data_IF_982467932308
#
_entry.id   IF_982467932308
#
_cell.length_a   1.000
_cell.length_b   1.000
_cell.length_c   1.000
_cell.angle_alpha   90.00
_cell.angle_beta   90.00
_cell.angle_gamma   90.00
#
_symmetry.space_group_name_H-M   'P 1'
#
loop_
_entity.id
_entity.type
_entity.pdbx_description
1 polymer ?
#
# COMPACT_ATOMS: atom_id res chain seq x y z
N UNK A 1 19.88 19.12 -14.01
CA UNK A 1 18.49 18.45 -14.58
C UNK A 1 18.60 18.57 -16.42
N UNK A 2 18.42 17.92 -16.54
CA UNK A 2 18.17 17.42 -18.01
C UNK A 2 16.96 18.24 -18.76
N UNK A 3 16.71 18.81 -20.30
CA UNK A 3 15.65 19.83 -20.24
C UNK A 3 14.45 18.48 -20.41
N UNK A 4 14.50 17.20 -20.61
CA UNK A 4 13.07 16.49 -21.10
C UNK A 4 12.91 16.03 -19.31
N UNK A 5 13.63 16.39 -18.52
CA UNK A 5 13.26 15.77 -17.05
C UNK A 5 12.79 17.22 -16.46
N UNK A 6 13.21 18.29 -16.78
CA UNK A 6 12.16 19.75 -16.21
C UNK A 6 11.20 20.12 -16.95
N UNK A 7 11.01 19.70 -18.36
CA UNK A 7 9.48 19.62 -19.55
C UNK A 7 8.80 18.68 -18.83
N UNK A 8 9.47 17.45 -18.35
CA UNK A 8 8.08 16.50 -17.61
C UNK A 8 7.30 16.58 -16.32
N UNK A 9 8.43 17.59 -15.71
CA UNK A 9 8.30 17.91 -14.18
C UNK A 9 7.21 18.90 -14.35
N UNK A 10 7.21 20.12 -15.64
CA UNK A 10 6.13 21.12 -16.09
C UNK A 10 5.20 20.35 -16.18
N UNK A 11 5.01 19.28 -17.36
CA UNK A 11 3.86 18.76 -17.55
C UNK A 11 3.20 17.65 -16.48
N UNK A 12 3.92 17.42 -15.80
CA UNK A 12 2.95 16.92 -14.19
C UNK A 12 2.57 18.32 -13.28
N UNK A 13 3.47 19.09 -12.81
CA UNK A 13 2.70 20.69 -12.54
C UNK A 13 1.47 21.20 -13.25
N UNK A 14 1.23 21.07 -14.68
CA UNK A 14 0.27 21.62 -15.23
C UNK A 14 -0.95 20.84 -15.71
N UNK A 15 -0.18 19.38 -14.88
CA UNK A 15 -1.80 18.56 -15.35
C UNK A 15 -1.95 17.61 -13.94
N UNK A 16 -3.04 17.81 -12.86
CA UNK A 16 -2.68 17.22 -11.59
C UNK A 16 -3.75 16.25 -11.51
N UNK A 17 -3.48 15.43 -12.44
CA UNK A 17 -4.20 14.16 -12.03
C UNK A 17 -4.65 13.12 -11.03
N UNK A 18 -5.28 13.10 -10.29
CA UNK A 18 -5.30 12.14 -8.83
C UNK A 18 -4.71 12.33 -7.94
N UNK A 19 -4.18 11.72 -6.79
CA UNK A 19 -4.16 11.78 -5.53
C UNK A 19 -2.92 12.72 -5.67
N UNK A 20 -2.26 13.33 -4.49
CA UNK A 20 -1.29 14.08 -4.36
C UNK A 20 0.03 12.85 -4.11
N UNK A 21 -0.06 12.05 -3.55
CA UNK A 21 0.72 10.67 -3.83
C UNK A 21 1.01 10.20 -5.26
N UNK A 22 -0.44 10.04 -6.00
CA UNK A 22 0.02 10.11 -7.52
C UNK A 22 0.73 10.76 -7.93
N UNK A 23 0.68 12.06 -8.11
CA UNK A 23 1.21 12.84 -8.46
C UNK A 23 2.83 13.23 -8.68
N UNK A 24 2.73 12.78 -7.44
CA UNK A 24 4.20 12.70 -6.95
C UNK A 24 5.34 11.38 -7.39
N UNK A 25 4.46 10.49 -7.78
CA UNK A 25 4.62 9.05 -7.97
C UNK A 25 5.06 9.14 -9.52
N UNK A 26 4.19 9.83 -10.29
CA UNK A 26 4.05 10.07 -11.62
C UNK A 26 5.25 10.97 -12.01
N UNK A 27 6.13 11.76 -11.16
CA UNK A 27 6.75 13.25 -11.51
C UNK A 27 7.79 12.56 -11.57
N UNK A 28 8.00 11.18 -9.99
CA UNK A 28 9.36 10.51 -9.83
C UNK A 28 9.61 9.43 -11.15
N UNK A 29 8.52 8.71 -11.47
CA UNK A 29 8.66 7.66 -12.49
C UNK A 29 9.17 8.68 -14.07
N UNK A 30 8.26 9.43 -13.85
CA UNK A 30 8.81 10.22 -15.45
C UNK A 30 10.42 10.84 -15.57
N UNK A 31 10.58 11.39 -14.49
CA UNK A 31 12.40 11.83 -14.11
C UNK A 31 12.79 10.70 -13.92
N UNK A 32 12.45 9.11 -13.71
CA UNK A 32 13.60 8.02 -14.33
C UNK A 32 13.65 7.72 -15.72
N UNK A 33 12.54 7.55 -15.99
CA UNK A 33 12.64 6.97 -17.34
C UNK A 33 13.33 8.11 -18.08
N UNK A 34 13.79 9.69 -18.06
CA UNK A 34 14.04 10.55 -18.84
C UNK A 34 15.48 10.31 -18.74
N UNK A 35 16.02 9.53 -17.58
CA UNK A 35 17.56 9.32 -16.75
C UNK A 35 17.72 8.29 -17.79
N UNK A 36 17.14 7.20 -17.92
CA UNK A 36 17.22 5.44 -18.36
C UNK A 36 17.15 5.93 -20.04
N UNK A 37 16.45 6.96 -20.71
CA UNK A 37 16.65 7.20 -22.16
C UNK A 37 17.77 7.89 -22.65
N UNK A 38 18.32 8.60 -21.66
CA UNK A 38 19.71 9.21 -21.69
C UNK A 38 20.62 8.80 -21.67
N UNK A 39 20.38 7.73 -20.95
CA UNK A 39 21.98 6.58 -20.50
C UNK A 39 21.30 5.83 -21.57
N UNK A 40 20.31 5.23 -22.60
CA UNK A 40 19.95 4.60 -23.64
C UNK A 40 20.54 5.22 -24.88
N UNK A 41 21.25 6.22 -24.96
CA UNK A 41 21.96 7.23 -25.79
C UNK A 41 20.67 8.33 -26.87
N UNK A 42 19.66 8.58 -26.15
CA UNK A 42 18.64 9.64 -26.35
C UNK A 42 19.18 10.69 -25.93
N UNK A 43 19.93 11.76 -26.51
CA UNK A 43 19.84 12.96 -26.37
C UNK A 43 18.89 13.66 -26.64
N UNK A 44 19.01 15.30 -26.29
CA UNK A 44 18.30 16.59 -26.80
C UNK A 44 17.27 16.03 -27.20
N UNK A 45 15.86 15.50 -26.09
CA UNK A 45 14.51 14.91 -26.21
C UNK A 45 13.81 16.39 -25.43
N UNK A 46 12.86 16.44 -25.66
CA UNK A 46 11.52 16.90 -25.56
C UNK A 46 10.31 16.34 -24.95
N UNK A 47 9.55 16.90 -24.48
CA UNK A 47 8.63 16.36 -24.22
C UNK A 47 7.77 15.63 -24.83
N UNK A 48 7.83 16.37 -26.59
CA UNK A 48 6.86 16.21 -27.77
C UNK A 48 7.90 14.93 -28.54
N UNK A 49 8.94 14.56 -27.69
CA UNK A 49 9.82 13.79 -28.58
C UNK A 49 9.28 12.09 -28.12
N UNK A 50 8.60 11.94 -27.41
CA UNK A 50 8.38 10.47 -27.04
C UNK A 50 7.73 9.86 -28.32
N UNK A 51 8.38 8.23 -28.70
CA UNK A 51 7.98 7.48 -29.91
C UNK A 51 7.86 5.83 -29.67
N UNK A 52 7.52 4.94 -30.17
CA UNK A 52 7.34 3.83 -30.23
C UNK A 52 8.91 3.24 -29.58
N UNK A 53 10.21 3.44 -30.20
CA UNK A 53 11.64 3.49 -30.20
C UNK A 53 11.65 3.15 -28.51
N UNK A 54 11.61 4.70 -28.23
CA UNK A 54 11.60 4.87 -26.79
C UNK A 54 10.85 4.06 -25.82
N UNK A 55 10.10 3.75 -25.86
CA UNK A 55 9.17 2.54 -25.18
C UNK A 55 10.05 1.47 -25.35
N UNK A 56 10.32 1.05 -26.70
CA UNK A 56 11.27 0.04 -26.56
C UNK A 56 12.53 -0.68 -25.93
N UNK A 57 13.15 0.99 -25.76
CA UNK A 57 14.65 0.69 -25.68
C UNK A 57 14.27 1.08 -23.92
N UNK A 58 13.57 1.47 -23.29
CA UNK A 58 13.40 1.74 -21.86
C UNK A 58 12.83 0.26 -21.33
N UNK A 59 11.84 -0.39 -21.92
CA UNK A 59 11.85 -2.09 -21.47
C UNK A 59 12.26 -2.75 -21.95
N UNK A 60 13.24 -2.94 -23.02
CA UNK A 60 14.97 -3.28 -23.34
C UNK A 60 15.58 -3.18 -21.94
N UNK A 61 15.67 -2.30 -21.38
CA UNK A 61 17.25 -1.76 -20.46
C UNK A 61 16.15 -2.20 -18.81
N UNK A 62 15.09 -1.96 -18.37
CA UNK A 62 14.40 -2.47 -17.55
C UNK A 62 14.18 -3.78 -17.26
N UNK A 63 14.54 -4.83 -18.40
CA UNK A 63 14.23 -6.25 -18.25
C UNK A 63 15.62 -6.61 -18.17
N UNK A 64 17.01 -6.01 -18.45
CA UNK A 64 17.92 -6.36 -18.08
C UNK A 64 18.56 -5.88 -16.98
N UNK A 65 18.07 -4.94 -16.68
CA UNK A 65 18.06 -4.26 -14.99
C UNK A 65 17.44 -5.56 -14.01
N UNK A 66 16.55 -6.39 -13.99
CA UNK A 66 16.00 -7.38 -13.60
C UNK A 66 14.86 -6.35 -12.95
N UNK A 67 13.94 -5.43 -13.39
CA UNK A 67 12.89 -4.23 -12.74
C UNK A 67 11.90 -5.92 -12.64
N UNK A 68 11.06 -5.46 -11.34
CA UNK A 68 10.49 -6.49 -11.31
C UNK A 68 8.98 -6.07 -12.20
N UNK A 69 8.23 -6.84 -12.29
CA UNK A 69 6.80 -7.11 -13.44
C UNK A 69 5.80 -6.01 -12.97
N UNK A 70 6.12 -5.90 -11.39
CA UNK A 70 4.80 -4.67 -10.86
C UNK A 70 5.63 -3.54 -10.81
N UNK A 71 7.15 -3.36 -10.76
CA UNK A 71 7.77 -1.62 -11.42
C UNK A 71 7.42 -1.28 -12.57
N UNK A 72 7.73 -2.57 -13.49
CA UNK A 72 7.82 -2.09 -14.55
C UNK A 72 6.27 -1.79 -15.39
N UNK A 73 5.17 -2.47 -15.14
CA UNK A 73 3.50 -2.12 -14.88
C UNK A 73 3.48 -0.55 -14.83
N UNK A 74 4.18 -0.45 -13.49
CA UNK A 74 4.08 1.25 -12.90
C UNK A 74 4.93 2.01 -13.94
N UNK A 75 5.81 1.77 -14.55
CA UNK A 75 6.85 2.84 -15.41
C UNK A 75 5.89 2.84 -16.69
N UNK A 76 5.11 2.06 -17.07
CA UNK A 76 4.43 1.97 -18.43
C UNK A 76 2.96 3.01 -18.34
N UNK A 77 2.88 2.65 -17.26
CA UNK A 77 1.30 3.49 -16.54
C UNK A 77 1.94 5.10 -16.76
N UNK A 78 2.77 5.24 -16.54
CA UNK A 78 3.07 7.32 -16.38
C UNK A 78 3.82 7.21 -17.94
N UNK A 79 4.20 6.39 -18.54
CA UNK A 79 4.54 6.78 -19.66
C UNK A 79 3.21 6.60 -20.70
N UNK A 80 2.29 5.77 -20.67
CA UNK A 80 0.80 6.01 -20.93
C UNK A 80 0.19 7.71 -20.77
N UNK A 81 0.48 7.68 -19.42
CA UNK A 81 -0.33 9.57 -19.18
C UNK A 81 0.96 10.13 -19.83
N UNK A 82 1.93 9.96 -20.19
CA UNK A 82 2.93 11.42 -20.71
C UNK A 82 2.64 11.57 -22.09
N UNK A 83 2.17 10.09 -22.56
CA UNK A 83 1.42 9.91 -24.21
C UNK A 83 0.64 10.82 -24.70
N UNK A 84 -0.50 10.50 -23.71
CA UNK A 84 -1.80 10.81 -23.50
C UNK A 84 -1.85 12.14 -23.34
N UNK A 85 -0.85 13.04 -22.84
CA UNK A 85 -0.94 14.47 -22.40
C UNK A 85 -0.24 15.02 -23.58
N UNK A 86 0.46 14.34 -24.19
CA UNK A 86 0.57 15.37 -25.51
C UNK A 86 -0.01 14.69 -26.74
N UNK A 87 -1.25 14.22 -26.91
CA UNK A 87 -2.23 13.98 -27.39
C UNK A 87 -1.24 13.02 -28.42
N UNK A 88 -0.65 11.61 -28.33
CA UNK A 88 0.04 10.64 -28.82
C UNK A 88 -0.32 9.44 -28.34
N UNK A 89 -1.55 9.45 -27.72
CA UNK A 89 -1.90 7.66 -27.05
C UNK A 89 -1.20 6.61 -27.81
N UNK A 90 -1.53 6.99 -29.28
CA UNK A 90 -0.96 6.06 -30.21
C UNK A 90 -0.16 5.06 -29.94
N UNK A 91 1.76 6.05 -29.57
CA UNK A 91 2.58 5.49 -29.86
C UNK A 91 3.00 4.61 -28.72
N UNK A 92 2.55 4.65 -27.79
CA UNK A 92 1.85 3.16 -26.85
C UNK A 92 0.59 2.21 -26.60
N UNK A 93 1.19 1.02 -27.23
CA UNK A 93 0.07 -0.28 -26.86
C UNK A 93 -0.52 0.09 -25.59
N UNK A 94 -1.59 0.05 -26.07
CA UNK A 94 -2.93 -0.02 -24.60
C UNK A 94 -3.01 -0.98 -23.52
N UNK A 95 -2.24 -2.17 -23.84
CA UNK A 95 -2.54 -2.99 -22.49
C UNK A 95 -0.55 -3.80 -22.36
N UNK A 96 -0.55 -4.18 -21.64
CA UNK A 96 1.06 -4.52 -21.03
C UNK A 96 1.40 -5.82 -22.17
N UNK A 97 0.09 -6.33 -22.42
CA UNK A 97 0.09 -8.04 -23.21
C UNK A 97 0.59 -7.85 -24.35
N UNK A 98 0.70 -6.65 -25.23
CA UNK A 98 1.21 -6.06 -26.29
C UNK A 98 2.55 -6.01 -25.96
N UNK A 99 3.28 -6.09 -25.36
CA UNK A 99 4.75 -6.06 -24.56
C UNK A 99 5.45 -7.07 -23.92
N UNK A 100 4.56 -8.25 -23.94
CA UNK A 100 5.18 -9.13 -23.18
C UNK A 100 4.77 -9.12 -21.68
N UNK A 101 4.89 -8.24 -21.07
CA UNK A 101 5.19 -7.72 -19.94
C UNK A 101 3.71 -8.72 -18.98
N UNK A 102 4.23 -9.88 -18.06
CA UNK A 102 3.88 -10.81 -17.28
C UNK A 102 2.85 -10.14 -16.64
N UNK A 103 1.41 -11.15 -16.24
CA UNK A 103 0.66 -10.72 -15.37
C UNK A 103 1.22 -11.04 -14.19
N UNK A 104 0.80 -9.96 -13.26
CA UNK A 104 0.90 -9.98 -11.47
C UNK A 104 0.54 -10.77 -10.48
N UNK A 105 1.17 -11.51 -10.14
CA UNK A 105 1.01 -12.95 -9.19
C UNK A 105 0.62 -12.00 -7.89
N UNK A 106 -0.53 -11.76 -7.38
CA UNK A 106 -0.77 -11.42 -6.23
C UNK A 106 -1.16 -12.59 -4.91
N UNK A 107 -1.11 -13.61 -5.56
CA UNK A 107 -1.24 -14.57 -4.36
C UNK A 107 -0.26 -15.45 -4.31
N UNK A 108 -0.03 -15.97 -3.61
CA UNK A 108 1.64 -16.36 -3.40
C UNK A 108 1.78 -17.50 -2.42
N UNK A 109 0.21 -17.91 -1.66
CA UNK A 109 0.27 -19.01 -0.76
C UNK A 109 1.65 -18.74 0.32
N UNK A 110 2.43 -17.64 0.60
CA UNK A 110 3.59 -17.68 1.29
C UNK A 110 3.21 -16.44 2.41
N UNK A 111 3.49 -17.00 3.47
CA UNK A 111 2.94 -15.37 4.54
C UNK A 111 3.71 -14.43 4.34
N UNK A 112 3.24 -12.78 4.77
CA UNK A 112 3.87 -11.64 5.11
C UNK A 112 3.71 -11.12 6.60
N UNK A 113 3.22 -12.03 6.87
CA UNK A 113 2.64 -11.70 7.91
C UNK A 113 4.12 -11.24 9.21
N UNK A 114 3.76 -10.37 9.77
CA UNK A 114 4.58 -9.97 11.09
C UNK A 114 4.36 -9.51 12.01
N UNK A 115 4.85 -10.11 12.70
CA UNK A 115 4.93 -9.84 14.30
C UNK A 115 5.45 -8.43 14.65
N UNK A 116 5.02 -7.65 15.86
CA UNK A 116 5.20 -6.31 16.01
C UNK A 116 6.17 -6.88 17.27
N UNK A 117 7.54 -7.04 17.39
CA UNK A 117 8.35 -7.77 18.19
C UNK A 117 8.46 -6.90 19.62
N UNK A 118 8.28 -6.98 20.40
CA UNK A 118 8.70 -6.23 22.19
C UNK A 118 9.90 -4.93 21.85
N UNK A 119 11.16 -6.02 21.76
CA UNK A 119 12.29 -5.21 21.72
C UNK A 119 12.63 -4.74 20.53
N UNK A 120 12.42 -4.86 18.97
CA UNK A 120 11.81 -3.81 17.93
C UNK A 120 11.38 -2.59 18.24
N UNK A 121 10.04 -2.75 18.85
CA UNK A 121 9.42 -1.82 19.32
C UNK A 121 9.74 -0.66 20.35
N UNK A 122 10.72 -1.52 20.81
CA UNK A 122 10.99 -0.67 22.36
C UNK A 122 12.25 0.13 21.38
N UNK A 123 12.73 0.03 20.90
CA UNK A 123 13.81 1.17 19.43
C UNK A 123 13.10 2.52 18.64
N UNK A 124 12.08 2.17 18.73
CA UNK A 124 11.14 2.81 18.54
C UNK A 124 10.72 4.37 19.76
N UNK A 125 11.67 5.69 19.52
CA UNK A 125 11.68 6.33 20.47
C UNK A 125 10.43 7.52 20.25
N UNK A 126 9.76 7.55 19.63
CA UNK A 126 8.81 8.67 19.23
C UNK A 126 7.49 7.63 19.34
N UNK A 127 6.94 8.45 20.53
CA UNK A 127 5.98 7.98 21.09
C UNK A 127 4.29 7.79 20.43
N UNK A 128 4.00 8.77 19.43
CA UNK A 128 3.32 8.57 18.43
C UNK A 128 3.75 7.31 17.02
N UNK A 129 5.08 7.01 16.90
CA UNK A 129 5.04 6.51 15.93
C UNK A 129 5.02 5.17 16.60
N UNK A 130 5.23 4.72 18.22
CA UNK A 130 5.03 3.32 18.67
C UNK A 130 3.24 3.07 18.38
N UNK A 131 2.22 3.89 19.20
CA UNK A 131 1.28 3.96 19.00
C UNK A 131 1.10 3.64 17.87
N UNK A 132 0.85 4.66 17.23
CA UNK A 132 0.23 3.66 15.40
C UNK A 132 0.96 2.62 15.36
N UNK A 133 1.76 1.97 15.49
CA UNK A 133 2.09 0.34 15.23
C UNK A 133 1.72 -0.40 15.90
N UNK A 134 1.42 0.02 17.22
CA UNK A 134 0.17 -0.84 18.12
C UNK A 134 -0.81 -1.45 17.44
N UNK A 135 -1.49 0.00 17.13
CA UNK A 135 -2.88 -0.14 16.84
C UNK A 135 -3.05 -0.39 15.07
N UNK A 136 -1.96 -0.72 14.04
CA UNK A 136 -1.69 -1.09 12.90
C UNK A 136 -1.49 -3.05 13.21
N UNK A 137 -0.92 -3.18 14.33
CA UNK A 137 -0.91 -4.84 14.55
C UNK A 137 -2.31 -4.94 15.20
N UNK A 138 -2.59 -4.37 16.19
CA UNK A 138 -4.47 -4.79 16.59
C UNK A 138 -5.74 -4.89 15.98
N UNK A 139 -5.45 -4.00 14.80
CA UNK A 139 -6.47 -3.70 13.97
C UNK A 139 -6.20 -3.79 12.69
N UNK A 140 -5.21 -4.72 12.29
CA UNK A 140 -4.94 -4.18 10.89
C UNK A 140 -4.95 -3.15 10.37
N UNK A 141 -4.55 -1.56 10.57
CA UNK A 141 -5.11 -0.60 10.14
C UNK A 141 -3.55 -0.26 8.89
N UNK A 142 -4.34 0.43 7.82
CA UNK A 142 -3.01 1.12 7.17
C UNK A 142 -2.34 1.87 7.87
N UNK A 143 -0.64 2.08 7.64
CA UNK A 143 -0.22 3.73 8.46
C UNK A 143 -0.96 4.98 8.62
N UNK A 144 -1.35 5.11 7.02
CA UNK A 144 -2.15 6.14 7.09
C UNK A 144 -3.35 6.59 7.71
N UNK A 145 -4.27 5.39 8.18
CA UNK A 145 -5.38 5.15 8.70
C UNK A 145 -4.97 5.35 10.69
N UNK A 146 -3.73 4.60 10.70
CA UNK A 146 -2.84 4.42 12.22
C UNK A 146 -2.62 5.81 12.80
N UNK A 147 -1.90 6.68 11.81
CA UNK A 147 -1.46 8.02 11.98
C UNK A 147 -2.60 9.10 12.38
N UNK A 148 -3.40 9.27 11.00
CA UNK A 148 -4.77 9.73 11.09
C UNK A 148 -5.98 9.75 12.05
N UNK A 149 -5.86 8.51 13.04
CA UNK A 149 -7.05 8.21 13.64
C UNK A 149 -7.11 9.23 14.83
N UNK A 150 -8.75 9.05 14.97
CA UNK A 150 -9.09 9.95 16.36
C UNK A 150 -9.42 9.22 17.54
N UNK A 151 -8.36 8.85 18.38
CA UNK A 151 -8.99 7.42 19.25
C UNK A 151 -9.96 7.42 19.84
N UNK A 152 -10.43 8.96 20.46
CA UNK A 152 -11.74 8.97 21.16
C UNK A 152 -12.69 9.08 20.33
N UNK A 153 -13.23 9.49 18.78
CA UNK A 153 -13.59 9.78 18.19
C UNK A 153 -13.85 8.19 17.86
N UNK A 154 -13.34 7.34 17.25
CA UNK A 154 -12.91 5.98 16.88
C UNK A 154 -13.36 4.53 17.56
N UNK A 155 -13.21 5.13 18.94
CA UNK A 155 -14.29 4.28 19.72
C UNK A 155 -15.69 4.01 19.89
N UNK A 156 -16.33 3.40 18.88
CA UNK A 156 -17.46 2.98 19.44
C UNK A 156 -18.39 2.28 20.16
N UNK A 157 -17.32 2.12 21.30
CA UNK A 157 -17.70 0.51 22.32
C UNK A 157 -17.34 -0.33 22.16
N UNK A 158 -18.18 -1.66 21.21
CA UNK A 158 -17.74 -2.36 20.85
C UNK A 158 -17.03 -2.53 19.13
N UNK A 159 -16.86 -1.33 18.60
CA UNK A 159 -16.47 -1.20 17.47
C UNK A 159 -14.84 -0.25 17.23
N UNK A 160 -14.46 0.04 16.68
CA UNK A 160 -13.68 1.23 15.84
C UNK A 160 -13.84 1.58 14.75
N UNK A 161 -14.06 2.51 14.64
CA UNK A 161 -14.58 3.55 13.56
C UNK A 161 -13.46 3.99 12.82
N UNK A 162 -13.89 4.04 11.49
CA UNK A 162 -12.35 4.43 10.73
C UNK A 162 -13.31 5.11 9.71
N UNK A 163 -13.16 6.68 9.86
CA UNK A 163 -13.75 7.98 8.91
C UNK A 163 -13.02 7.76 7.70
N UNK A 164 -13.60 7.83 6.51
CA UNK A 164 -13.55 8.24 4.86
C UNK A 164 -12.45 8.82 5.11
N UNK A 165 -12.09 10.24 5.37
CA UNK A 165 -10.87 11.17 5.20
C UNK A 165 -9.63 10.55 5.67
N UNK A 166 -9.64 9.60 6.41
CA UNK A 166 -8.28 8.60 6.88
C UNK A 166 -7.99 7.28 5.62
N UNK A 167 -8.99 7.00 5.33
CA UNK A 167 -8.67 5.48 4.59
C UNK A 167 -8.55 5.81 3.42
N UNK A 168 -7.69 4.55 2.22
CA UNK A 168 -7.46 4.75 0.87
C UNK A 168 -9.03 4.77 0.31
N UNK A 169 -9.05 5.63 -0.87
CA UNK A 169 -9.99 6.06 -1.08
C UNK A 169 -11.70 6.82 -0.61
N UNK A 170 -11.55 7.08 0.21
CA UNK A 170 -12.68 7.77 1.28
C UNK A 170 -13.86 6.50 1.81
N UNK A 171 -13.70 5.64 2.30
CA UNK A 171 -14.42 4.50 2.44
C UNK A 171 -14.57 4.40 3.59
N UNK A 172 -15.18 4.64 4.67
CA UNK A 172 -16.03 4.37 5.96
C UNK A 172 -15.77 2.93 6.64
N UNK A 173 -15.36 2.87 7.12
CA UNK A 173 -15.37 0.87 7.93
C UNK A 173 -15.27 1.02 8.99
N UNK A 174 -15.60 -0.18 10.13
CA UNK A 174 -15.82 -0.64 11.05
C UNK A 174 -14.81 -1.56 11.34
N UNK A 175 -13.94 -1.81 12.53
CA UNK A 175 -13.48 -3.27 12.96
C UNK A 175 -13.69 -3.43 14.44
N UNK A 176 -13.94 -4.65 14.45
CA UNK A 176 -14.81 -5.16 15.69
C UNK A 176 -13.33 -4.75 17.26
N UNK A 177 -13.46 -4.95 18.17
CA UNK A 177 -13.17 -4.53 19.46
C UNK A 177 -13.41 -5.75 20.16
N UNK A 178 -12.06 -6.99 19.57
CA UNK A 178 -13.00 -8.73 20.12
C UNK A 178 -11.81 -9.26 21.26
N UNK A 179 -11.29 -7.83 21.34
CA UNK A 179 -9.79 -8.85 22.31
C UNK A 179 -9.78 -7.49 23.52
N UNK A 180 -9.49 -7.84 24.85
CA UNK A 180 -8.80 -7.12 25.80
C UNK A 180 -7.31 -6.47 25.62
N UNK A 181 -6.87 -7.06 24.37
CA UNK A 181 -5.54 -5.99 24.16
C UNK A 181 -5.80 -5.41 23.31
N UNK A 182 -6.62 -4.94 21.79
CA UNK A 182 -7.01 -4.28 21.37
C UNK A 182 -7.85 -2.98 22.55
N UNK A 183 -8.97 -3.60 23.31
CA UNK A 183 -9.43 -2.23 23.92
C UNK A 183 -8.16 -1.70 24.78
N UNK A 184 -7.05 -2.72 25.51
CA UNK A 184 -5.95 -1.84 26.37
C UNK A 184 -5.35 -0.61 25.11
N UNK A 185 -4.95 -1.45 23.89
CA UNK A 185 -4.30 -0.26 23.32
C UNK A 185 -4.99 0.44 22.12
N UNK A 186 -6.39 0.37 22.38
CA UNK A 186 -7.04 1.76 22.04
C UNK A 186 -7.39 3.01 23.04
N UNK A 187 -7.33 2.37 25.02
CA UNK A 187 -7.26 3.36 25.58
C UNK A 187 -5.75 4.47 25.85
N UNK A 188 -4.63 3.01 25.24
CA UNK A 188 -3.66 3.92 25.88
C UNK A 188 -2.91 4.97 24.28
N UNK A 189 -4.07 4.93 23.19
CA UNK A 189 -3.86 5.84 22.00
C UNK A 189 -4.88 6.64 23.08
N UNK A 190 -6.00 7.01 23.59
CA UNK A 190 -6.69 7.86 23.59
C UNK A 190 -6.35 8.86 25.02
N UNK A 191 -5.13 8.28 25.96
CA UNK A 191 -4.45 8.56 26.46
C UNK A 191 -3.73 9.91 25.85
N UNK A 192 -2.54 9.13 24.70
CA UNK A 192 -1.53 9.66 24.32
C UNK A 192 -2.05 10.92 23.17
N UNK A 193 -3.65 10.64 22.54
CA UNK A 193 -4.08 11.70 21.91
C UNK A 193 -4.82 12.69 22.07
N UNK A 194 -4.82 12.40 23.69
CA UNK A 194 -6.46 13.33 24.11
C UNK A 194 -7.02 13.46 23.15
N UNK A 195 -7.67 14.71 22.71
CA UNK A 195 -9.11 14.49 22.16
C UNK A 195 -8.43 14.82 19.92
N UNK A 196 -6.81 14.82 20.19
CA UNK A 196 -6.41 15.09 18.69
C UNK A 196 -6.41 13.69 17.81
N UNK A 197 -5.51 13.04 16.87
CA UNK A 197 -4.91 12.79 16.15
C UNK A 197 -3.90 11.96 16.67
N UNK A 198 -3.09 10.84 16.28
CA UNK A 198 -1.71 10.20 16.45
C UNK A 198 -1.05 11.19 15.45
N UNK A 199 -0.95 12.47 15.63
CA UNK A 199 -0.09 13.39 14.74
C UNK A 199 0.13 14.50 16.12
N UNK A 200 1.12 14.86 16.41
CA UNK A 200 1.51 15.75 17.51
C UNK A 200 0.74 17.15 17.00
N UNK A 201 0.23 17.76 17.73
CA UNK A 201 -0.36 19.35 17.39
C UNK A 201 0.45 20.07 16.32
N UNK A 202 1.81 20.25 17.38
CA UNK A 202 2.62 20.79 16.31
C UNK A 202 3.31 20.84 14.65
N UNK A 203 2.84 19.56 14.33
CA UNK A 203 2.73 18.98 13.19
C UNK A 203 1.85 18.50 11.84
N UNK A 204 2.35 18.53 10.65
CA UNK A 204 1.49 18.32 9.69
C UNK A 204 1.54 16.70 9.72
N UNK A 205 0.33 16.35 8.96
CA UNK A 205 0.27 14.57 8.71
C UNK A 205 2.31 14.46 7.72
N UNK A 206 2.19 15.21 6.84
CA UNK A 206 3.57 14.90 6.03
C UNK A 206 4.98 14.75 7.36
N UNK A 207 4.60 15.39 8.27
CA UNK A 207 6.18 15.72 9.39
C UNK A 207 5.87 14.69 9.91
N UNK A 208 4.83 13.57 10.47
CA UNK A 208 4.72 13.13 11.39
C UNK A 208 5.19 11.57 10.55
N UNK A 209 4.48 11.21 9.31
CA UNK A 209 4.50 10.33 7.91
C UNK A 209 6.18 10.17 8.02
N UNK A 210 6.59 11.32 7.36
CA UNK A 210 8.64 11.41 7.98
C UNK A 210 9.37 10.66 8.92
N UNK A 211 8.68 11.26 10.31
CA UNK A 211 9.08 10.80 11.64
C UNK A 211 9.02 9.70 12.18
N UNK A 212 7.41 9.00 11.15
CA UNK A 212 6.85 7.75 10.94
C UNK A 212 8.01 6.42 10.13
N UNK A 213 8.44 6.85 9.19
CA UNK A 213 9.26 6.54 8.34
C UNK A 213 10.62 6.17 8.79
N UNK A 214 11.39 7.50 9.38
CA UNK A 214 12.69 7.81 10.00
C UNK A 214 12.89 6.90 11.56
N UNK A 215 11.87 6.86 11.97
CA UNK A 215 11.78 5.71 13.11
C UNK A 215 11.53 4.39 13.10
N UNK A 216 10.73 3.85 11.80
CA UNK A 216 10.91 2.55 11.81
C UNK A 216 12.22 2.22 11.15
N UNK A 217 12.73 2.97 10.35
CA UNK A 217 14.08 2.87 9.15
C UNK A 217 14.96 2.67 10.56
N UNK A 218 15.31 3.11 11.19
CA UNK A 218 16.60 3.17 12.73
C UNK A 218 16.00 2.41 13.39
N UNK A 219 14.81 1.57 13.41
CA UNK A 219 14.43 0.36 14.32
C UNK A 219 14.71 -1.06 13.85
N UNK A 220 15.15 -0.83 12.29
CA UNK A 220 14.83 -1.71 11.73
C UNK A 220 13.66 -2.97 11.17
N UNK A 221 12.86 -1.40 11.07
CA UNK A 221 11.19 -2.22 10.90
C UNK A 221 10.85 -2.04 9.62
N UNK A 222 11.15 -3.28 8.63
CA UNK A 222 10.49 -2.87 7.14
C UNK A 222 9.63 -3.90 6.69
N UNK A 223 9.07 -3.06 5.82
CA UNK A 223 7.27 -3.91 5.28
C UNK A 223 6.84 -3.76 6.81
N UNK A 224 6.38 -2.86 6.98
CA UNK A 224 5.04 -2.77 7.66
C UNK A 224 3.79 -3.05 7.69
N UNK A 225 3.32 -3.15 6.83
CA UNK A 225 2.53 -4.04 6.17
C UNK A 225 2.38 -5.22 6.15
N UNK A 226 3.06 -6.02 6.69
CA UNK A 226 3.41 -7.29 7.13
C UNK A 226 2.14 -7.26 8.44
N UNK A 227 2.29 -6.52 9.42
CA UNK A 227 1.47 -6.22 10.57
C UNK A 227 -0.20 -6.36 10.18
N UNK A 228 -0.82 -6.07 8.67
CA UNK A 228 -2.00 -6.43 8.18
C UNK A 228 -2.01 -7.77 8.14
N UNK A 229 -0.90 -8.12 7.19
CA UNK A 229 -0.90 -9.48 6.94
C UNK A 229 -1.44 -10.40 8.58
N UNK A 230 -0.59 -10.18 9.39
CA UNK A 230 -0.86 -10.93 10.52
C UNK A 230 -1.93 -10.49 11.00
N UNK A 231 -3.08 -10.00 11.33
CA UNK A 231 -4.33 -9.04 11.39
C UNK A 231 -5.06 -10.12 10.35
N UNK A 232 -4.81 -10.30 9.37
CA UNK A 232 -5.79 -10.66 8.76
C UNK A 232 -5.89 -12.40 9.01
N UNK A 233 -4.76 -12.73 9.34
CA UNK A 233 -4.41 -14.49 9.01
C UNK A 233 -4.66 -14.75 10.90
N UNK A 234 -4.38 -14.07 11.98
CA UNK A 234 -5.06 -14.38 12.95
C UNK A 234 -6.52 -14.21 13.02
N UNK A 235 -7.16 -13.57 12.49
CA UNK A 235 -8.60 -13.10 12.65
C UNK A 235 -9.18 -14.28 11.36
N UNK A 236 -8.73 -14.83 10.91
CA UNK A 236 -9.06 -16.07 9.91
C UNK A 236 -9.51 -17.20 10.47
N UNK A 237 -8.30 -17.39 11.82
CA UNK A 237 -7.88 -18.70 12.51
C UNK A 237 -9.47 -18.39 13.53
N UNK A 238 -9.30 -16.97 13.64
CA UNK A 238 -10.14 -16.69 15.06
C UNK A 238 -11.72 -17.10 14.67
N UNK A 239 -11.83 -16.95 13.35
CA UNK A 239 -13.00 -16.74 12.59
C UNK A 239 -13.52 -18.50 11.96
N UNK A 240 -12.70 -19.70 11.75
CA UNK A 240 -12.78 -20.72 10.96
C UNK A 240 -11.69 -21.60 11.98
N UNK A 241 -11.47 -21.37 13.10
CA UNK A 241 -10.39 -22.58 14.09
C UNK A 241 -9.24 -22.85 12.94
N UNK A 242 -9.11 -22.73 11.96
CA UNK A 242 -7.83 -22.83 11.04
C UNK A 242 -6.72 -21.77 10.61
N UNK A 243 -5.69 -22.28 10.16
CA UNK A 243 -4.98 -21.44 9.77
C UNK A 243 -5.22 -21.43 8.73
N UNK A 244 -4.76 -20.17 7.87
CA UNK A 244 -5.44 -19.48 6.56
C UNK A 244 -4.21 -20.35 5.41
N UNK A 245 -4.48 -20.63 4.40
CA UNK A 245 -3.77 -21.34 3.61
C UNK A 245 -2.09 -20.25 3.53
N UNK A 246 -2.14 -19.20 3.35
CA UNK A 246 -0.84 -18.29 3.25
C UNK A 246 0.15 -18.72 4.78
N UNK A 247 -0.67 -19.23 5.83
CA UNK A 247 -0.59 -20.03 6.93
C UNK A 247 0.03 -21.15 7.24
N UNK A 248 0.14 -22.05 6.08
CA UNK A 248 0.21 -23.42 5.98
C UNK A 248 -1.03 -24.15 6.40
N UNK A 249 -2.05 -23.57 6.11
CA UNK A 249 -3.80 -24.25 6.36
C UNK A 249 -4.27 -25.16 4.67
N UNK A 250 -5.31 -25.74 5.18
CA UNK A 250 -6.14 -26.16 3.53
C UNK A 250 -6.30 -25.02 2.85
N UNK A 251 -6.23 -25.64 1.45
CA UNK A 251 -6.17 -24.44 0.26
C UNK A 251 -7.90 -24.63 0.33
N UNK A 252 -8.29 -23.57 -0.39
CA UNK A 252 -9.51 -24.02 -0.89
C UNK A 252 -10.24 -25.65 -2.16
N UNK A 253 -9.15 -26.09 -2.19
CA UNK A 253 -9.36 -27.42 -3.09
C UNK A 253 -9.51 -28.23 -1.87
N UNK A 254 -8.70 -28.62 -1.00
CA UNK A 254 -8.77 -29.25 0.14
C UNK A 254 -9.89 -29.26 1.45
N UNK A 255 -10.87 -28.14 1.46
CA UNK A 255 -12.09 -27.77 1.58
C UNK A 255 -13.17 -28.41 1.14
N UNK A 256 -13.67 -28.76 2.11
CA UNK A 256 -15.49 -29.32 2.31
C UNK A 256 -16.16 -28.31 1.77
N UNK A 257 -17.29 -28.86 1.40
CA UNK A 257 -18.66 -27.94 1.29
C UNK A 257 -18.99 -26.60 2.44
N UNK A 258 -18.84 -27.70 3.74
CA UNK A 258 -19.33 -26.59 4.79
C UNK A 258 -18.31 -25.79 4.97
N UNK A 259 -17.20 -26.28 5.17
CA UNK A 259 -15.75 -25.63 5.34
C UNK A 259 -15.88 -24.43 4.04
N UNK A 260 -15.95 -24.74 2.78
CA UNK A 260 -16.06 -23.54 2.29
C UNK A 260 -16.71 -22.42 2.36
N UNK A 261 -17.82 -22.71 2.44
CA UNK A 261 -19.06 -21.56 3.18
C UNK A 261 -18.63 -20.42 4.37
N UNK A 262 -18.05 -21.35 5.38
CA UNK A 262 -17.52 -20.76 6.36
C UNK A 262 -15.96 -20.13 5.99
N UNK A 263 -15.05 -20.72 5.42
CA UNK A 263 -14.01 -19.95 4.54
C UNK A 263 -14.49 -18.66 3.85
N UNK A 264 -15.43 -18.97 2.89
CA UNK A 264 -15.86 -17.40 2.51
C UNK A 264 -16.54 -16.61 3.14
N UNK A 265 -17.23 -16.96 4.16
CA UNK A 265 -17.66 -15.95 4.83
C UNK A 265 -16.85 -15.32 6.16
N UNK A 266 -15.66 -15.92 6.22
CA UNK A 266 -14.51 -15.24 6.95
C UNK A 266 -13.81 -14.52 6.36
N UNK A 267 -13.59 -14.87 4.88
CA UNK A 267 -12.99 -14.35 4.06
C UNK A 267 -13.51 -12.53 3.71
N UNK A 268 -14.95 -12.34 3.33
CA UNK A 268 -15.69 -12.13 3.64
C UNK A 268 -15.81 -10.74 4.63
N UNK A 269 -16.38 -11.12 5.70
CA UNK A 269 -16.15 -10.71 7.22
C UNK A 269 -14.82 -9.67 7.13
N UNK A 270 -13.47 -10.47 7.00
CA UNK A 270 -11.96 -9.89 6.68
C UNK A 270 -11.97 -8.82 5.95
N UNK A 271 -12.59 -8.82 4.54
CA UNK A 271 -12.81 -7.98 3.65
C UNK A 271 -13.51 -7.00 4.02
N UNK A 272 -14.24 -6.52 4.34
CA UNK A 272 -15.07 -5.37 5.07
C UNK A 272 -14.11 -4.51 6.29
N UNK A 273 -13.59 -5.73 7.40
CA UNK A 273 -13.06 -4.86 8.18
C UNK A 273 -11.35 -4.22 7.40
N UNK A 274 -11.25 -5.17 6.55
CA UNK A 274 -9.77 -4.07 6.28
C UNK A 274 -10.72 -3.25 5.07
N UNK A 275 -11.59 -3.48 4.69
CA UNK A 275 -12.21 -2.14 3.56
C UNK A 275 -11.77 -2.59 2.19
N UNK A 276 -11.92 -3.60 1.63
CA UNK A 276 -11.67 -3.78 0.36
C UNK A 276 -12.89 -4.45 -0.07
N UNK A 277 -13.77 -4.90 0.51
CA UNK A 277 -15.36 -5.15 0.28
C UNK A 277 -15.44 -6.33 -0.75
N UNK A 278 -14.54 -7.12 -1.22
CA UNK A 278 -14.38 -8.37 -2.14
C UNK A 278 -13.43 -9.19 -1.66
N UNK A 279 -13.65 -10.35 -1.63
CA UNK A 279 -13.00 -11.87 -0.80
C UNK A 279 -11.37 -11.54 -2.29
N UNK A 280 -11.45 -11.32 -3.48
CA UNK A 280 -10.24 -11.91 -3.85
C UNK A 280 -9.16 -10.68 -3.64
N UNK A 281 -9.33 -9.53 -2.58
CA UNK A 281 -8.25 -8.84 -2.24
C UNK A 281 -7.97 -9.38 -1.49
N UNK A 282 -9.11 -9.96 -0.09
CA UNK A 282 -8.40 -10.49 0.81
C UNK A 282 -7.00 -11.74 0.64
N UNK A 283 -7.13 -12.41 -0.71
CA UNK A 283 -7.03 -14.01 -0.50
C UNK A 283 -5.03 -13.37 -0.75
N UNK A 284 -4.86 -12.14 -1.17
CA UNK A 284 -3.17 -11.57 -0.90
C UNK A 284 -2.65 -11.76 0.36
N UNK A 285 -3.75 -11.26 1.27
CA UNK A 285 -3.72 -11.74 3.42
C UNK A 285 -3.44 -13.10 3.42
N UNK A 286 -4.36 -14.32 3.13
CA UNK A 286 -4.73 -15.30 3.46
C UNK A 286 -4.31 -16.39 2.49
N UNK A 287 -3.66 -16.25 1.56
CA UNK A 287 -3.52 -17.05 -0.04
C UNK A 287 -4.97 -17.62 -0.22
N UNK A 288 -4.73 -18.92 -1.12
CA UNK A 288 -6.14 -19.61 -1.50
C UNK A 288 -5.83 -21.04 -1.81
#
# INVERSE_FOLDING_TARGET
>A
MRDLNYQLKQLCHRNRDGSFATQADRERLLNLCANDLAERGFQQMSVDSLKPKHVAALLDKWNQDGVSTGTIKNRMSALRWWAEKIGKENIIARTNGEYGIAERVFVTNVSKAKVLDADTLARVNDAYTRMSLQLQAAFGLRREESIKIKPGWADGGNILRLKDSWTKGGKYREVPIATMQQRAVLEAAKALAGKGSLIPAQLRYRDQLNRFRAQCDKAGIHGVHGLRHEYAQRRYAELTGLPSPASGGPTSRQLDTSQKLADHAARMKISLEMGHGREQVTSIYLGR
#
